data_IF_014274522146
#
_entry.id   IF_014274522146
#
_cell.length_a   1.000
_cell.length_b   1.000
_cell.length_c   1.000
_cell.angle_alpha   90.00
_cell.angle_beta   90.00
_cell.angle_gamma   90.00
#
_symmetry.space_group_name_H-M   'P 1'
#
loop_
_entity.id
_entity.type
_entity.pdbx_description
1 polymer ?
#
# COMPACT_ATOMS: atom_id res chain seq x y z
N UNK A 1 -30.22 -9.12 38.12
CA UNK A 1 -30.40 -8.52 39.15
C UNK A 1 -30.79 -7.35 38.62
N UNK A 2 -32.14 -6.81 39.29
CA UNK A 2 -33.16 -5.59 39.23
C UNK A 2 -32.89 -4.41 39.62
N UNK A 3 -32.23 -4.10 40.05
CA UNK A 3 -31.61 -2.61 40.18
C UNK A 3 -30.87 -1.89 38.93
N UNK A 4 -30.30 -2.34 37.97
CA UNK A 4 -29.98 -1.68 36.37
C UNK A 4 -29.03 -1.06 36.64
N UNK A 5 -27.77 -0.82 38.11
CA UNK A 5 -26.58 0.21 38.21
C UNK A 5 -25.79 -0.23 37.20
N UNK A 6 -25.20 -1.21 36.78
CA UNK A 6 -24.36 -1.73 35.89
C UNK A 6 -25.15 -1.37 34.70
N UNK A 7 -26.06 -1.68 34.48
CA UNK A 7 -26.21 -1.03 32.81
C UNK A 7 -26.40 0.42 32.80
N UNK A 8 -26.52 0.93 34.03
CA UNK A 8 -26.11 2.63 33.96
C UNK A 8 -25.04 3.25 33.82
N UNK A 9 -23.71 2.21 34.35
CA UNK A 9 -22.55 3.11 34.36
C UNK A 9 -22.26 2.35 33.07
N UNK A 10 -22.45 1.50 32.41
CA UNK A 10 -21.88 0.82 30.91
C UNK A 10 -22.36 2.06 30.16
N UNK A 11 -23.65 2.74 30.09
CA UNK A 11 -24.46 3.69 29.76
C UNK A 11 -23.55 5.00 29.60
N UNK A 12 -22.89 5.32 31.07
CA UNK A 12 -22.27 6.63 31.20
C UNK A 12 -21.24 6.41 30.59
N UNK A 13 -20.38 5.41 30.65
CA UNK A 13 -18.71 4.97 30.21
C UNK A 13 -18.93 5.27 28.04
N UNK A 14 -19.94 4.55 27.85
CA UNK A 14 -20.06 4.70 26.55
C UNK A 14 -20.45 6.25 25.85
N UNK A 15 -21.43 6.83 26.54
CA UNK A 15 -21.26 8.17 26.28
C UNK A 15 -19.79 9.10 26.58
N UNK A 16 -19.18 8.75 27.74
CA UNK A 16 -18.67 9.72 27.87
C UNK A 16 -17.22 9.21 26.32
N UNK A 17 -16.97 8.01 26.35
CA UNK A 17 -16.22 8.13 24.80
C UNK A 17 -16.62 8.23 23.85
N UNK A 18 -17.81 8.03 23.27
CA UNK A 18 -18.40 8.62 22.13
C UNK A 18 -18.09 10.87 22.44
N UNK A 19 -18.34 11.40 23.20
CA UNK A 19 -18.36 12.63 23.61
C UNK A 19 -16.77 12.67 23.13
N UNK A 20 -15.53 11.92 23.44
CA UNK A 20 -14.30 12.21 23.23
C UNK A 20 -13.96 11.86 22.18
N UNK A 21 -14.51 10.91 21.50
CA UNK A 21 -14.42 10.51 19.83
C UNK A 21 -15.01 11.82 18.62
N UNK A 22 -15.85 12.55 19.33
CA UNK A 22 -17.14 13.65 18.64
C UNK A 22 -15.77 15.05 18.59
N UNK A 23 -14.88 14.71 20.32
CA UNK A 23 -14.19 15.89 19.89
C UNK A 23 -13.39 15.88 19.07
N UNK A 24 -13.04 17.28 18.07
CA UNK A 24 -11.77 17.26 17.59
C UNK A 24 -10.47 17.36 18.57
N UNK A 25 -9.54 16.49 17.39
CA UNK A 25 -8.46 16.65 17.81
C UNK A 25 -7.36 18.47 18.07
N UNK A 26 -6.62 18.29 19.51
CA UNK A 26 -6.57 19.74 19.40
C UNK A 26 -5.82 19.92 18.62
N UNK A 27 -5.96 21.23 17.63
CA UNK A 27 -5.12 21.81 17.14
C UNK A 27 -3.22 21.39 17.42
N UNK A 28 -2.75 20.91 16.55
CA UNK A 28 -1.59 20.76 16.39
C UNK A 28 -0.51 22.46 16.39
N UNK A 29 0.49 22.81 17.35
CA UNK A 29 1.01 23.52 17.10
C UNK A 29 2.17 23.66 16.33
N UNK A 30 2.04 24.65 15.60
CA UNK A 30 3.59 24.26 14.15
C UNK A 30 4.75 23.97 15.14
N UNK A 31 5.74 22.68 14.43
CA UNK A 31 6.77 22.09 14.99
C UNK A 31 7.73 23.52 14.65
N UNK A 32 8.56 23.99 14.95
CA UNK A 32 9.74 25.14 14.50
C UNK A 32 10.52 23.95 13.81
N UNK A 33 11.04 24.70 12.51
CA UNK A 33 11.86 23.72 11.84
C UNK A 33 13.16 23.51 12.78
N UNK A 34 14.00 22.74 12.70
CA UNK A 34 15.45 22.39 13.53
C UNK A 34 16.30 23.87 12.73
N UNK A 35 17.32 24.06 14.10
CA UNK A 35 18.35 25.18 13.53
C UNK A 35 18.80 24.30 12.29
N UNK A 36 18.77 25.68 11.51
CA UNK A 36 20.12 25.21 10.50
C UNK A 36 21.28 24.26 11.04
N UNK A 37 21.86 23.58 11.05
CA UNK A 37 23.37 23.16 11.09
C UNK A 37 24.49 23.29 10.00
N UNK A 38 25.43 23.86 10.54
CA UNK A 38 26.63 23.86 9.35
C UNK A 38 27.72 22.96 9.82
N UNK A 39 27.81 22.14 10.51
CA UNK A 39 28.48 20.76 11.21
C UNK A 39 28.51 19.81 10.33
N UNK A 40 29.60 19.36 9.18
CA UNK A 40 29.79 18.52 8.36
C UNK A 40 29.10 17.05 9.00
N UNK A 41 28.20 15.89 9.02
CA UNK A 41 27.82 15.38 9.38
C UNK A 41 28.32 13.67 9.03
N UNK A 42 28.38 13.10 10.58
CA UNK A 42 29.28 11.72 10.29
C UNK A 42 28.71 10.80 9.36
N UNK A 43 30.03 10.30 8.44
CA UNK A 43 29.56 9.65 7.23
C UNK A 43 29.50 8.34 7.72
N UNK A 44 29.44 7.53 7.09
CA UNK A 44 29.26 6.14 7.73
C UNK A 44 29.17 5.15 6.09
N UNK A 45 29.95 3.99 5.98
CA UNK A 45 30.89 3.32 5.11
C UNK A 45 29.80 1.94 4.60
N UNK A 46 29.26 1.77 5.12
CA UNK A 46 28.55 0.28 5.56
C UNK A 46 27.67 -0.03 3.82
N UNK A 47 27.37 -1.38 3.18
CA UNK A 47 26.66 -1.56 2.10
C UNK A 47 25.43 -1.15 2.45
N UNK A 48 24.55 -1.11 3.38
CA UNK A 48 23.12 -0.49 3.40
C UNK A 48 22.83 0.73 3.09
N UNK A 49 23.85 1.57 3.86
CA UNK A 49 24.12 2.78 3.24
C UNK A 49 23.86 3.69 2.21
N UNK A 50 25.30 2.24 1.71
CA UNK A 50 25.76 2.65 0.19
C UNK A 50 24.53 2.41 -0.36
N UNK A 51 23.99 1.44 -0.55
CA UNK A 51 22.51 1.18 -0.95
C UNK A 51 21.46 2.52 -1.09
N UNK A 52 21.37 3.19 0.32
CA UNK A 52 20.80 4.56 0.51
C UNK A 52 20.79 5.10 -0.39
N UNK A 53 21.88 5.48 -0.06
CA UNK A 53 22.77 7.13 -1.11
C UNK A 53 22.30 7.00 -2.45
N UNK A 54 23.06 5.48 -2.97
CA UNK A 54 22.77 5.04 -4.60
C UNK A 54 21.53 5.46 -4.55
N UNK A 55 20.01 4.95 -4.14
CA UNK A 55 18.75 5.37 -4.14
C UNK A 55 18.28 6.63 -4.55
N UNK A 56 19.31 7.89 -4.08
CA UNK A 56 18.88 9.55 -4.20
C UNK A 56 20.82 10.17 -4.56
N UNK A 57 20.92 9.62 -4.91
CA UNK A 57 22.55 9.86 -6.09
C UNK A 57 21.99 10.31 -7.21
N UNK A 58 22.70 11.40 -7.85
CA UNK A 58 22.37 11.44 -9.35
C UNK A 58 22.96 10.42 -10.30
N UNK A 59 22.28 9.78 -11.06
CA UNK A 59 22.86 8.65 -11.89
C UNK A 59 23.77 9.18 -13.02
N UNK A 60 24.93 8.61 -13.48
CA UNK A 60 25.81 8.68 -14.45
C UNK A 60 25.25 9.22 -15.31
N UNK A 61 24.24 8.53 -15.91
CA UNK A 61 23.15 8.95 -17.20
C UNK A 61 22.96 10.27 -17.04
N UNK A 62 22.30 11.10 -15.81
CA UNK A 62 21.73 12.64 -15.56
C UNK A 62 23.07 13.57 -15.24
N UNK A 63 24.02 12.66 -14.69
CA UNK A 63 25.64 13.50 -14.48
C UNK A 63 25.98 13.96 -16.24
N UNK A 64 25.85 13.08 -17.25
CA UNK A 64 26.06 12.73 -18.49
C UNK A 64 24.67 13.95 -19.59
N UNK A 65 23.75 14.33 -18.71
CA UNK A 65 22.99 14.37 -19.64
C UNK A 65 23.13 16.26 -19.23
N UNK A 66 23.04 16.43 -18.13
CA UNK A 66 23.98 17.73 -17.05
C UNK A 66 24.78 17.97 -17.70
N UNK A 67 26.17 17.57 -18.50
CA UNK A 67 27.29 17.92 -18.79
C UNK A 67 26.85 18.42 -20.32
N UNK A 68 27.01 19.65 -20.67
CA UNK A 68 26.92 20.87 -21.67
C UNK A 68 28.18 20.65 -22.51
N UNK A 69 28.58 20.70 -24.28
CA UNK A 69 29.20 20.54 -24.81
C UNK A 69 29.33 22.35 -24.90
N UNK A 70 30.99 23.49 -24.51
CA UNK A 70 30.27 24.74 -25.52
C UNK A 70 30.59 24.68 -26.54
N UNK A 71 30.16 25.28 -27.17
CA UNK A 71 29.81 26.15 -28.96
C UNK A 71 29.34 25.00 -29.65
N UNK A 72 29.03 23.51 -29.22
CA UNK A 72 28.11 22.76 -29.81
C UNK A 72 26.60 22.94 -29.64
N UNK A 73 25.76 22.87 -30.74
CA UNK A 73 23.78 23.49 -30.26
C UNK A 73 23.51 22.03 -29.69
N UNK A 74 22.44 21.44 -28.53
CA UNK A 74 22.02 20.38 -28.03
C UNK A 74 21.40 19.81 -28.57
N UNK A 75 20.77 18.90 -28.70
CA UNK A 75 19.74 17.72 -28.62
C UNK A 75 18.76 17.97 -28.01
N UNK A 76 17.69 18.49 -28.42
CA UNK A 76 16.57 18.49 -27.15
C UNK A 76 15.80 17.62 -27.79
N UNK A 77 14.59 17.51 -26.13
CA UNK A 77 13.60 17.24 -26.75
C UNK A 77 12.70 17.85 -26.17
N UNK A 78 11.40 17.91 -26.81
CA UNK A 78 10.10 18.55 -26.70
C UNK A 78 9.21 18.06 -26.31
N UNK A 79 9.21 17.65 -24.75
CA UNK A 79 8.33 16.66 -24.01
C UNK A 79 7.28 17.68 -23.24
N UNK A 80 6.43 17.67 -23.33
CA UNK A 80 5.28 18.47 -22.18
C UNK A 80 5.66 19.83 -22.65
N UNK A 81 5.94 20.35 -23.95
CA UNK A 81 6.41 21.92 -24.26
C UNK A 81 7.51 22.59 -23.68
N UNK A 82 8.09 21.85 -22.52
CA UNK A 82 9.44 22.21 -22.35
C UNK A 82 10.43 21.79 -22.69
N UNK A 83 11.38 22.60 -23.35
CA UNK A 83 12.67 21.68 -24.33
C UNK A 83 13.42 21.33 -23.01
N UNK A 84 13.75 19.93 -22.59
CA UNK A 84 15.08 19.16 -22.06
C UNK A 84 15.57 19.07 -23.18
N UNK A 85 17.16 19.54 -22.73
CA UNK A 85 18.36 19.63 -23.54
C UNK A 85 18.59 18.46 -22.91
N UNK A 86 19.09 17.15 -23.98
CA UNK A 86 20.31 15.64 -23.39
C UNK A 86 21.23 16.00 -23.47
N UNK A 87 22.44 17.48 -23.70
CA UNK A 87 23.83 17.60 -22.63
C UNK A 87 24.63 16.70 -23.87
N UNK A 88 25.54 15.91 -22.89
CA UNK A 88 26.43 15.34 -23.76
C UNK A 88 25.85 14.20 -23.87
N UNK A 89 24.62 13.65 -23.65
CA UNK A 89 23.83 12.22 -24.02
C UNK A 89 23.71 12.21 -25.27
N UNK A 90 24.20 11.43 -26.28
CA UNK A 90 23.33 11.35 -27.44
C UNK A 90 24.76 12.21 -28.69
N UNK A 91 25.67 12.40 -28.31
CA UNK A 91 26.83 13.21 -28.76
C UNK A 91 26.95 12.32 -29.72
N UNK A 92 27.25 10.65 -30.02
CA UNK A 92 28.39 9.85 -30.39
C UNK A 92 27.62 9.89 -31.97
N UNK A 93 27.06 10.98 -32.42
CA UNK A 93 26.72 10.82 -34.30
C UNK A 93 25.30 9.65 -34.17
N UNK A 94 24.90 9.32 -33.63
CA UNK A 94 23.78 8.53 -33.80
C UNK A 94 22.28 9.61 -33.35
N UNK A 95 21.10 9.17 -33.93
CA UNK A 95 19.78 9.94 -34.25
C UNK A 95 19.37 9.02 -32.85
N UNK A 96 19.98 7.61 -32.66
CA UNK A 96 18.71 7.51 -31.49
C UNK A 96 19.92 7.11 -30.20
N UNK A 97 19.39 7.54 -28.90
CA UNK A 97 20.10 7.40 -27.70
C UNK A 97 20.24 6.37 -27.11
N UNK A 98 21.18 5.35 -27.11
CA UNK A 98 21.36 3.61 -26.75
C UNK A 98 21.61 4.02 -25.12
N UNK A 99 20.90 3.81 -24.12
CA UNK A 99 21.26 3.71 -23.12
C UNK A 99 21.25 2.26 -22.66
N UNK A 100 22.55 2.26 -21.64
CA UNK A 100 22.44 0.85 -21.16
C UNK A 100 21.80 0.86 -19.93
N UNK A 101 20.60 -0.02 -19.97
CA UNK A 101 19.97 -0.02 -18.88
C UNK A 101 20.51 -0.96 -17.73
N UNK A 102 21.59 -0.84 -17.20
CA UNK A 102 22.05 -1.86 -16.66
C UNK A 102 22.08 -1.44 -15.21
N UNK A 103 21.63 -0.56 -14.67
CA UNK A 103 21.37 -0.34 -13.36
C UNK A 103 20.26 -0.11 -13.02
N UNK A 104 18.86 -0.95 -12.83
CA UNK A 104 17.62 -0.43 -12.57
C UNK A 104 17.43 -0.23 -10.68
N UNK A 105 18.89 0.20 -10.48
CA UNK A 105 18.92 0.41 -8.97
C UNK A 105 18.02 1.32 -8.15
N UNK A 106 17.42 2.02 -9.26
CA UNK A 106 16.42 3.26 -9.25
C UNK A 106 15.19 3.05 -9.35
N UNK A 107 14.92 1.86 -9.85
CA UNK A 107 13.39 1.68 -10.49
C UNK A 107 12.50 1.79 -8.91
N UNK A 108 11.31 2.71 -9.36
CA UNK A 108 10.55 3.44 -8.44
C UNK A 108 9.56 1.97 -7.35
N UNK A 109 10.31 1.91 -6.29
CA UNK A 109 9.63 1.00 -5.28
C UNK A 109 8.44 1.74 -5.00
N UNK A 110 7.37 0.58 -5.28
CA UNK A 110 6.03 1.01 -4.41
C UNK A 110 6.07 0.51 -2.95
N UNK A 111 5.45 1.82 -2.49
CA UNK A 111 5.30 2.17 -1.23
C UNK A 111 5.09 0.58 -0.57
N UNK A 112 5.31 0.40 0.61
CA UNK A 112 5.13 -0.57 1.56
C UNK A 112 3.55 -1.03 1.73
N UNK A 113 2.70 0.24 1.83
CA UNK A 113 1.48 0.21 2.47
C UNK A 113 1.20 0.16 0.91
N UNK A 114 1.18 0.56 -0.08
CA UNK A 114 0.61 0.33 -1.13
C UNK A 114 0.67 -1.04 -1.51
N UNK A 115 2.02 -1.73 -1.61
CA UNK A 115 1.74 -3.35 -1.62
C UNK A 115 1.16 -4.29 -0.84
N UNK A 116 0.80 -3.98 0.30
CA UNK A 116 -0.01 -4.60 1.34
C UNK A 116 -1.36 -4.61 0.90
N UNK A 117 -2.09 -4.06 0.21
CA UNK A 117 -3.40 -3.42 -0.59
C UNK A 117 -3.41 -4.21 -1.50
N UNK A 118 -2.17 -4.75 -2.28
CA UNK A 118 -2.54 -5.53 -3.59
C UNK A 118 -2.50 -6.95 -2.93
N UNK A 119 -1.83 -7.55 -1.96
CA UNK A 119 -1.83 -8.63 -1.46
C UNK A 119 -2.68 -8.92 -0.63
N UNK A 120 -3.78 -7.72 0.08
CA UNK A 120 -4.92 -8.19 0.68
C UNK A 120 -5.98 -8.95 -0.38
N UNK A 121 -6.02 -8.71 -1.31
CA UNK A 121 -7.19 -8.94 -2.18
C UNK A 121 -7.40 -10.33 -2.68
N UNK A 122 -6.02 -11.28 -2.23
CA UNK A 122 -6.21 -12.46 -2.97
C UNK A 122 -6.59 -13.85 -2.00
N UNK A 123 -6.88 -13.19 -0.58
CA UNK A 123 -6.93 -14.48 0.01
C UNK A 123 -8.00 -13.99 1.67
N UNK A 124 -8.84 -12.96 1.16
CA UNK A 124 -9.44 -12.68 2.30
C UNK A 124 -10.90 -13.51 1.89
N UNK A 125 -10.87 -14.74 1.58
CA UNK A 125 -12.38 -15.03 1.39
C UNK A 125 -12.58 -15.97 2.73
N UNK A 126 -13.13 -15.66 3.48
CA UNK A 126 -14.01 -15.57 4.50
C UNK A 126 -14.40 -17.14 5.04
N UNK A 127 -14.06 -17.92 5.30
CA UNK A 127 -14.84 -18.98 6.19
C UNK A 127 -16.03 -19.75 5.79
N UNK A 128 -16.92 -18.93 4.89
CA UNK A 128 -18.09 -19.63 4.68
C UNK A 128 -17.68 -20.07 3.39
N UNK A 129 -17.05 -20.04 2.89
CA UNK A 129 -16.92 -20.54 1.13
C UNK A 129 -17.18 -21.79 1.41
N UNK A 130 -17.88 -22.35 0.22
CA UNK A 130 -18.39 -23.44 -0.13
C UNK A 130 -17.27 -24.81 -0.82
N UNK A 131 -17.23 -25.46 0.02
CA UNK A 131 -15.64 -26.24 -0.52
C UNK A 131 -16.32 -27.23 -1.46
N UNK A 132 -15.64 -27.05 -2.42
CA UNK A 132 -15.99 -28.19 -3.64
C UNK A 132 -15.09 -29.48 -3.44
N UNK A 133 -16.02 -30.66 -3.06
CA UNK A 133 -15.78 -31.63 -2.91
C UNK A 133 -15.76 -33.01 -4.38
N UNK A 134 -14.60 -33.76 -4.47
CA UNK A 134 -14.84 -34.63 -5.65
C UNK A 134 -15.19 -35.97 -5.51
N UNK A 135 -16.69 -36.47 -5.39
CA UNK A 135 -16.85 -37.94 -5.29
C UNK A 135 -17.15 -39.08 -6.57
N UNK A 136 -16.61 -39.91 -6.05
CA UNK A 136 -16.62 -40.84 -7.16
C UNK A 136 -18.04 -41.05 -8.06
N UNK A 137 -18.81 -40.89 -7.81
CA UNK A 137 -20.53 -40.12 -8.23
C UNK A 137 -20.57 -39.86 -9.20
N UNK A 138 -20.53 -38.61 -8.87
CA UNK A 138 -20.75 -37.42 -9.38
C UNK A 138 -19.49 -36.37 -9.57
N UNK A 139 -18.27 -36.57 -10.23
CA UNK A 139 -17.37 -35.95 -10.36
C UNK A 139 -17.19 -34.43 -9.15
N UNK A 140 -17.81 -33.46 -9.63
CA UNK A 140 -17.91 -32.35 -8.74
C UNK A 140 -18.81 -31.96 -7.91
N UNK A 141 -18.86 -32.00 -6.43
CA UNK A 141 -20.21 -31.51 -6.08
C UNK A 141 -19.53 -30.62 -5.01
N UNK A 142 -20.66 -29.39 -4.33
CA UNK A 142 -20.53 -28.22 -3.61
C UNK A 142 -21.10 -28.95 -2.09
N UNK A 143 -20.06 -28.96 -1.66
CA UNK A 143 -20.26 -29.04 -0.40
C UNK A 143 -20.28 -28.09 1.09
N UNK A 144 -21.70 -27.80 1.15
CA UNK A 144 -22.09 -27.00 2.65
C UNK A 144 -22.07 -27.67 3.60
N UNK A 145 -21.54 -27.12 4.62
CA UNK A 145 -21.19 -28.72 5.87
C UNK A 145 -22.24 -28.16 7.11
N UNK A 146 -22.63 -26.85 7.11
CA UNK A 146 -23.81 -26.23 7.91
C UNK A 146 -25.52 -27.10 6.85
N UNK A 147 -25.58 -27.05 5.78
CA UNK A 147 -26.43 -27.83 5.75
C UNK A 147 -27.02 -29.41 5.93
N UNK A 148 -25.89 -30.24 5.77
CA UNK A 148 -25.92 -31.61 6.15
C UNK A 148 -26.51 -31.85 7.37
N UNK A 149 -26.47 -31.01 8.62
CA UNK A 149 -26.65 -30.63 10.24
C UNK A 149 -27.80 -30.79 10.16
N UNK A 150 -28.61 -30.05 8.64
CA UNK A 150 -29.88 -29.58 9.16
C UNK A 150 -30.68 -30.96 8.63
N UNK A 151 -30.34 -31.36 7.69
CA UNK A 151 -31.44 -32.57 7.40
C UNK A 151 -31.30 -33.53 8.12
N UNK A 152 -30.96 -33.82 9.00
CA UNK A 152 -30.53 -35.47 9.60
C UNK A 152 -31.53 -35.01 11.26
N UNK A 153 -31.83 -33.77 11.21
CA UNK A 153 -32.67 -32.55 12.47
C UNK A 153 -34.22 -32.92 12.34
N UNK A 154 -34.97 -32.94 11.03
CA UNK A 154 -36.40 -32.62 10.79
C UNK A 154 -37.06 -33.07 10.96
N UNK A 155 -37.36 -33.60 12.67
CA UNK A 155 -38.58 -34.38 13.18
C UNK A 155 -38.86 -33.64 14.18
N UNK A 156 -39.65 -32.41 13.96
CA UNK A 156 -40.27 -31.98 15.28
C UNK A 156 -41.29 -31.11 14.14
N UNK A 157 -42.88 -31.91 14.29
CA UNK A 157 -43.79 -30.61 13.74
C UNK A 157 -44.29 -29.59 14.70
N UNK A 158 -44.09 -28.54 14.41
CA UNK A 158 -44.65 -27.07 15.06
C UNK A 158 -46.29 -26.72 14.62
N UNK A 159 -47.42 -27.01 15.69
CA UNK A 159 -48.14 -26.46 15.92
C UNK A 159 -48.24 -25.37 16.36
N UNK A 160 -47.65 -24.44 16.43
CA UNK A 160 -47.71 -23.27 16.85
C UNK A 160 -48.57 -22.20 16.06
N UNK A 161 -49.60 -22.59 15.40
CA UNK A 161 -50.64 -22.21 14.33
C UNK A 161 -51.67 -22.50 14.08
N UNK A 162 -52.34 -22.85 15.33
CA UNK A 162 -53.74 -23.54 15.13
C UNK A 162 -54.65 -23.03 16.42
N UNK A 163 -55.35 -22.22 16.09
CA UNK A 163 -56.73 -21.86 16.53
C UNK A 163 -57.33 -20.26 16.46
N UNK A 164 -58.14 -20.29 15.95
CA UNK A 164 -59.15 -19.29 15.87
C UNK A 164 -60.51 -19.75 16.58
#
# INVERSE_FOLDING_TARGET
YPSGTVGRSFREEIRNKIEKWQEPSPAKRPKPLPVPDSEPKKMKGGRRLRKMKERYAVTDMRKLANRTQFGVAEESSFVNGLGEGYGMLGQAGSSKIRVFVAQMKLAAKVAKKFKEKHYGSSDATSGRKSRLAFTPVQWLELSIPQAHAQQLGSGSQSTYFSQK
#
